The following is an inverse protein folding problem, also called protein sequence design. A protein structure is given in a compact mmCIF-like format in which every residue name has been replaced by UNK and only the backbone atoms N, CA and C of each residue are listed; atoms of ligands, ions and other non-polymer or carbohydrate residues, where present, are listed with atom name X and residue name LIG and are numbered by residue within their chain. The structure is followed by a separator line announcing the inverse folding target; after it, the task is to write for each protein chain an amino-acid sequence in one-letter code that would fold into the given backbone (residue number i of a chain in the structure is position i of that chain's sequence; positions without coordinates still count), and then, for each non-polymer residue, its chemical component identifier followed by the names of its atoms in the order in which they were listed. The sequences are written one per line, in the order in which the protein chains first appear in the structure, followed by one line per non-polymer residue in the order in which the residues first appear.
data_IF_544513569930
#
_entry.id   IF_544513569930
#
_cell.length_a   1.000
_cell.length_b   1.000
_cell.length_c   1.000
_cell.angle_alpha   90.00
_cell.angle_beta   90.00
_cell.angle_gamma   90.00
#
_symmetry.space_group_name_H-M   'P 1'
#
loop_
_entity.id
_entity.type
_entity.pdbx_description
1 polymer ?
#
# COMPACT_ATOMS: atom_id res chain seq x y z
N UNK A 1 29.59 20.33 -4.39
CA UNK A 1 28.62 18.77 -4.23
C UNK A 1 28.02 18.36 -5.01
N UNK A 2 28.52 17.28 -5.81
CA UNK A 2 27.75 16.19 -6.67
C UNK A 2 26.74 15.78 -6.46
N UNK A 3 26.09 15.71 -7.75
CA UNK A 3 24.52 15.09 -7.74
C UNK A 3 24.85 13.75 -7.09
N UNK A 4 23.78 13.63 -5.84
CA UNK A 4 23.71 12.60 -5.74
C UNK A 4 22.85 11.66 -6.45
N UNK A 5 23.33 10.81 -7.30
CA UNK A 5 22.31 9.97 -8.00
C UNK A 5 21.43 8.81 -7.17
N UNK A 6 20.46 9.49 -6.75
CA UNK A 6 19.76 8.50 -6.10
C UNK A 6 19.29 7.58 -7.28
N UNK A 7 19.29 6.09 -6.56
CA UNK A 7 19.08 4.82 -7.25
C UNK A 7 17.76 5.09 -7.32
N UNK A 8 17.53 4.84 -8.69
CA UNK A 8 15.54 4.78 -9.32
C UNK A 8 15.74 3.26 -8.79
N UNK A 9 14.88 3.25 -8.36
CA UNK A 9 13.69 1.37 -8.01
C UNK A 9 12.92 1.34 -9.62
N UNK A 10 13.22 0.57 -10.10
CA UNK A 10 12.71 0.65 -11.43
C UNK A 10 11.90 -0.69 -11.71
N UNK A 11 10.88 -1.36 -12.00
CA UNK A 11 10.03 -2.07 -12.36
C UNK A 11 10.77 -2.91 -13.38
N UNK A 12 10.60 -4.08 -13.69
CA UNK A 12 11.44 -4.92 -14.49
C UNK A 12 10.55 -4.68 -16.14
N UNK A 13 11.38 -4.50 -17.12
CA UNK A 13 10.36 -3.90 -18.26
C UNK A 13 9.56 -4.84 -18.78
N UNK A 14 9.79 -6.21 -18.55
CA UNK A 14 8.76 -7.38 -18.71
C UNK A 14 7.64 -7.58 -17.85
N UNK A 15 8.11 -7.18 -16.79
CA UNK A 15 6.54 -6.71 -15.06
C UNK A 15 5.49 -5.51 -16.13
N UNK A 16 6.44 -4.58 -16.25
CA UNK A 16 5.90 -3.25 -16.64
C UNK A 16 4.97 -3.63 -17.92
N UNK A 17 5.14 -4.42 -18.76
CA UNK A 17 4.58 -4.91 -19.89
C UNK A 17 3.31 -5.62 -19.80
N UNK A 18 3.68 -6.68 -18.64
CA UNK A 18 2.55 -7.50 -18.12
C UNK A 18 1.66 -6.52 -17.99
N UNK A 19 1.64 -5.69 -16.49
CA UNK A 19 0.95 -4.40 -15.62
C UNK A 19 0.26 -4.20 -16.82
N UNK A 20 0.40 -3.10 -17.93
CA UNK A 20 0.12 -2.56 -18.33
C UNK A 20 -1.33 -3.30 -19.35
N UNK A 21 -0.82 -4.74 -19.59
CA UNK A 21 -1.87 -5.22 -20.76
C UNK A 21 -2.86 -5.92 -20.00
N UNK A 22 -3.41 -5.80 -18.52
CA UNK A 22 -4.49 -6.03 -17.76
C UNK A 22 -5.44 -5.21 -18.56
N UNK A 23 -6.85 -6.02 -17.78
CA UNK A 23 -7.75 -5.29 -18.84
C UNK A 23 -8.57 -4.16 -17.43
N UNK A 24 -9.08 -3.18 -17.68
CA UNK A 24 -9.80 -2.90 -16.70
C UNK A 24 -10.09 -3.32 -15.53
N UNK A 25 -11.06 -4.26 -15.62
CA UNK A 25 -11.36 -5.37 -14.33
C UNK A 25 -10.59 -5.85 -13.47
N UNK A 26 -9.51 -6.50 -13.92
CA UNK A 26 -8.31 -6.90 -13.57
C UNK A 26 -7.59 -6.04 -12.62
N UNK A 27 -6.98 -4.73 -13.84
CA UNK A 27 -6.69 -3.59 -12.49
C UNK A 27 -7.60 -2.70 -11.15
N UNK A 28 -9.17 -2.96 -11.74
CA UNK A 28 -9.75 -2.85 -10.69
C UNK A 28 -9.92 -3.88 -10.01
N UNK A 29 -9.88 -5.17 -9.50
CA UNK A 29 -9.54 -6.12 -8.75
C UNK A 29 -7.77 -5.80 -8.16
N UNK A 30 -7.34 -5.87 -8.76
CA UNK A 30 -5.34 -5.68 -8.20
C UNK A 30 -5.81 -4.53 -7.38
N UNK A 31 -6.10 -3.29 -7.47
CA UNK A 31 -6.12 -1.93 -6.56
C UNK A 31 -7.22 -2.31 -5.07
N UNK A 32 -8.64 -3.22 -5.70
CA UNK A 32 -8.85 -3.60 -4.52
C UNK A 32 -8.42 -4.25 -3.33
N UNK A 33 -7.99 -5.62 -3.97
CA UNK A 33 -6.74 -6.77 -2.94
C UNK A 33 -5.47 -6.07 -2.63
N UNK A 34 -5.15 -5.02 -3.38
CA UNK A 34 -3.89 -3.88 -2.62
C UNK A 34 -4.49 -3.35 -1.43
N UNK A 35 -5.68 -2.76 -1.51
CA UNK A 35 -6.16 -2.26 -0.46
C UNK A 35 -6.69 -2.65 0.67
N UNK A 36 -7.13 -3.71 0.31
CA UNK A 36 -7.31 -4.80 1.45
C UNK A 36 -6.26 -5.35 2.44
N UNK A 37 -4.78 -6.02 1.67
CA UNK A 37 -4.04 -5.80 2.59
C UNK A 37 -3.29 -4.64 3.14
N UNK A 38 -3.24 -3.72 2.62
CA UNK A 38 -2.41 -2.58 2.97
C UNK A 38 -3.75 -2.34 4.36
N UNK A 39 -4.70 -1.92 4.30
CA UNK A 39 -5.53 -2.13 5.53
C UNK A 39 -5.17 -2.84 6.56
N UNK A 40 -4.91 -4.01 6.59
CA UNK A 40 -4.96 -5.12 6.96
C UNK A 40 -3.74 -4.87 7.77
N UNK A 41 -2.31 -4.76 7.08
CA UNK A 41 -1.00 -4.54 7.40
C UNK A 41 -1.06 -3.57 8.48
N UNK A 42 -1.31 -2.46 7.83
CA UNK A 42 -1.62 -1.36 8.93
C UNK A 42 -2.13 -1.08 10.35
N UNK A 43 -3.04 -1.59 10.16
CA UNK A 43 -4.12 -2.06 11.73
C UNK A 43 -3.43 -3.24 12.36
N UNK A 44 -2.57 -4.22 11.72
CA UNK A 44 -1.75 -5.43 12.93
C UNK A 44 -0.69 -4.13 13.15
N UNK A 45 0.56 -3.67 12.47
CA UNK A 45 1.51 -2.61 12.61
C UNK A 45 1.13 -1.47 13.59
N UNK A 46 -0.19 -1.11 13.47
CA UNK A 46 -0.45 0.18 14.90
C UNK A 46 -1.32 -0.56 16.12
N UNK A 47 -1.85 -2.17 16.12
CA UNK A 47 -2.30 -2.85 17.01
C UNK A 47 -0.79 -3.09 17.78
N UNK A 48 0.51 -3.94 17.25
CA UNK A 48 1.63 -3.67 17.49
C UNK A 48 2.04 -2.93 18.05
N UNK A 49 2.43 -1.68 17.64
CA UNK A 49 3.14 -0.25 17.83
C UNK A 49 2.49 0.20 19.23
N UNK A 50 0.79 -0.02 19.52
CA UNK A 50 0.17 0.71 20.04
C UNK A 50 -1.05 -0.52 21.20
N UNK A 51 -0.15 -1.43 21.92
CA UNK A 51 -1.17 -1.97 22.37
C UNK A 51 -1.66 -1.25 23.20
N UNK A 52 -1.85 -0.37 23.92
CA UNK A 52 -3.33 0.58 24.60
C UNK A 52 -3.90 0.81 23.67
N UNK A 53 -4.49 1.24 22.60
CA UNK A 53 -5.37 1.17 21.51
C UNK A 53 -6.49 -0.08 21.65
N UNK A 54 -7.85 0.31 21.99
CA UNK A 54 -8.76 -0.80 21.65
C UNK A 54 -8.94 -0.15 20.02
N UNK A 55 -9.82 -1.48 19.46
CA UNK A 55 -9.95 -2.02 17.82
C UNK A 55 -10.39 -0.62 17.64
N UNK A 56 -11.19 0.05 17.88
CA UNK A 56 -12.01 1.38 17.35
C UNK A 56 -10.81 2.32 17.08
N UNK A 57 -10.29 2.37 18.05
CA UNK A 57 -8.88 3.48 17.66
C UNK A 57 -8.10 2.81 16.45
N UNK A 58 -7.98 1.63 16.67
CA UNK A 58 -7.05 1.46 15.55
C UNK A 58 -7.55 1.45 13.70
N UNK A 59 -8.91 1.16 13.90
CA UNK A 59 -9.98 1.12 12.32
C UNK A 59 -9.94 2.68 12.41
N UNK A 60 -10.27 3.89 13.38
CA UNK A 60 -10.12 4.99 13.08
C UNK A 60 -8.82 5.30 12.50
N UNK A 61 -7.83 5.45 13.24
CA UNK A 61 -6.35 5.54 12.75
C UNK A 61 -6.25 4.61 11.38
N UNK A 62 -6.52 3.54 10.46
CA UNK A 62 -6.46 3.42 9.40
C UNK A 62 -7.23 3.91 8.46
N UNK A 63 -8.68 4.29 9.21
CA UNK A 63 -9.16 5.15 7.75
C UNK A 63 -8.65 6.62 7.88
N UNK A 64 -8.03 7.08 8.48
CA UNK A 64 -7.76 8.25 8.66
C UNK A 64 -6.34 8.44 7.68
N UNK A 65 -5.92 7.57 7.76
CA UNK A 65 -4.66 7.18 7.01
C UNK A 65 -4.52 7.11 5.31
N UNK A 66 -5.98 6.32 5.29
CA UNK A 66 -5.98 5.65 3.51
C UNK A 66 -6.98 6.80 2.87
N UNK A 67 -7.92 7.12 3.93
CA UNK A 67 -8.91 8.08 2.94
C UNK A 67 -9.06 9.48 2.89
N UNK A 68 -7.20 9.69 3.20
CA UNK A 68 -6.71 11.11 3.13
C UNK A 68 -6.58 11.82 2.13
#
# INVERSE_FOLDING_TARGET
MAPTSGRIEAVHPEVARALRAKSGMERLRLAHETWELVRDRLGAYLAARHPEWGREEIQSQVARRLLR
#
